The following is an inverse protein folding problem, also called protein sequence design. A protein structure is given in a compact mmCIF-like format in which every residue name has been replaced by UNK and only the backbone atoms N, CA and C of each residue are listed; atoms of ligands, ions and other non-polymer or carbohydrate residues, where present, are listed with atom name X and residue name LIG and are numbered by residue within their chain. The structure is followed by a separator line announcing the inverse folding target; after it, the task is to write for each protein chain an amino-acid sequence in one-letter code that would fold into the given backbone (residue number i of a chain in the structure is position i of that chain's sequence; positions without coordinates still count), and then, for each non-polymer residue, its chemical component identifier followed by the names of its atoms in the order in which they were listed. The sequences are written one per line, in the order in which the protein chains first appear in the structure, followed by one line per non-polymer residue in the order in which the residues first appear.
data_IF_392875880328
#
_entry.id   IF_392875880328
#
_cell.length_a   1.000
_cell.length_b   1.000
_cell.length_c   1.000
_cell.angle_alpha   90.00
_cell.angle_beta   90.00
_cell.angle_gamma   90.00
#
_symmetry.space_group_name_H-M   'P 1'
#
loop_
_entity.id
_entity.type
_entity.pdbx_description
1 polymer ?
#
# COMPACT_ATOMS: atom_id res chain seq x y z
N UNK A 1 0.68 24.69 -4.30
CA UNK A 1 1.64 23.90 -5.49
C UNK A 1 1.17 24.74 -6.39
N UNK A 2 2.80 24.40 -7.03
CA UNK A 2 2.63 25.06 -7.90
C UNK A 2 2.59 25.12 -9.13
N UNK A 3 1.83 25.60 -10.70
CA UNK A 3 1.26 24.96 -11.63
C UNK A 3 2.45 24.11 -12.12
N UNK A 4 1.86 22.65 -12.45
CA UNK A 4 3.18 22.13 -12.81
C UNK A 4 2.59 20.81 -13.93
N UNK A 5 3.28 20.06 -14.60
CA UNK A 5 2.59 18.72 -15.29
C UNK A 5 2.61 17.94 -14.12
N UNK A 6 1.25 17.22 -14.14
CA UNK A 6 1.02 15.82 -13.56
C UNK A 6 1.67 14.70 -14.32
N UNK A 7 2.25 13.77 -13.84
CA UNK A 7 2.59 12.90 -14.46
C UNK A 7 2.25 11.85 -14.11
N UNK A 8 1.09 11.00 -15.22
CA UNK A 8 0.55 9.60 -14.71
C UNK A 8 1.16 8.85 -15.62
N UNK A 9 1.68 7.23 -14.38
CA UNK A 9 2.56 6.62 -14.85
C UNK A 9 1.31 5.79 -14.32
N UNK A 10 1.20 4.92 -16.16
CA UNK A 10 0.20 4.00 -15.91
C UNK A 10 1.24 2.72 -16.61
N UNK A 11 1.07 1.75 -16.25
CA UNK A 11 1.58 -0.09 -16.12
C UNK A 11 0.58 -0.74 -17.27
N UNK A 12 0.91 -1.06 -18.53
CA UNK A 12 0.17 -2.06 -19.18
C UNK A 12 1.24 -2.98 -19.67
N UNK A 13 1.06 -4.71 -19.73
CA UNK A 13 1.94 -5.27 -19.69
C UNK A 13 2.69 -5.37 -20.01
N UNK A 14 3.84 -5.08 -18.41
CA UNK A 14 5.07 -4.67 -18.40
C UNK A 14 5.57 -3.61 -18.67
N UNK A 15 4.95 -2.79 -19.88
CA UNK A 15 5.28 -1.43 -20.39
C UNK A 15 4.66 -0.36 -19.17
N UNK A 16 5.81 0.57 -19.09
CA UNK A 16 5.84 1.98 -18.56
C UNK A 16 5.30 2.83 -19.34
N UNK A 17 3.87 3.76 -19.40
CA UNK A 17 3.53 5.39 -20.37
C UNK A 17 3.83 5.96 -19.07
N UNK A 18 4.13 6.87 -19.85
CA UNK A 18 3.97 8.06 -18.99
C UNK A 18 3.47 9.05 -19.48
N UNK A 19 2.25 9.87 -19.28
CA UNK A 19 1.65 10.83 -19.71
C UNK A 19 1.61 12.21 -18.90
N UNK A 20 2.02 13.17 -19.75
CA UNK A 20 2.07 14.37 -18.68
C UNK A 20 0.53 15.63 -19.23
N UNK A 21 0.05 15.50 -18.04
CA UNK A 21 -1.41 16.05 -17.96
C UNK A 21 -0.89 17.92 -16.64
N UNK A 22 -1.21 19.00 -18.22
CA UNK A 22 -1.20 20.25 -17.30
C UNK A 22 -2.55 19.82 -16.06
N UNK A 23 -2.26 20.69 -14.78
CA UNK A 23 -3.14 20.44 -13.65
C UNK A 23 -2.97 21.97 -13.00
N UNK A 24 -4.12 22.30 -13.18
CA UNK A 24 -4.13 23.77 -12.42
C UNK A 24 -5.49 23.18 -11.74
N UNK A 25 -5.09 23.52 -10.21
CA UNK A 25 -5.94 23.41 -8.68
C UNK A 25 -6.91 24.40 -9.47
N UNK A 26 -8.20 24.13 -8.94
CA UNK A 26 -9.14 24.68 -8.80
C UNK A 26 -10.44 24.45 -7.73
N UNK A 27 -11.27 25.01 -7.67
CA UNK A 27 -12.40 25.07 -6.46
C UNK A 27 -13.78 24.86 -7.29
N UNK A 28 -14.64 24.30 -6.77
CA UNK A 28 -16.28 24.41 -7.24
C UNK A 28 -16.83 25.86 -6.43
N UNK A 29 -17.05 26.89 -7.10
CA UNK A 29 -17.99 27.61 -6.71
C UNK A 29 -19.63 27.61 -6.90
N UNK A 30 -20.38 28.11 -5.82
CA UNK A 30 -21.80 28.23 -6.37
C UNK A 30 -22.06 29.64 -7.56
N UNK A 31 -22.39 29.52 -8.67
CA UNK A 31 -22.85 30.48 -9.06
C UNK A 31 -24.10 30.00 -10.23
N UNK A 32 -25.26 30.94 -9.68
CA UNK A 32 -26.49 30.73 -10.14
C UNK A 32 -26.74 31.29 -12.14
N UNK A 33 -25.71 31.96 -12.17
CA UNK A 33 -25.63 32.71 -13.49
C UNK A 33 -24.72 31.68 -14.82
N UNK A 34 -23.95 31.57 -14.55
CA UNK A 34 -22.91 30.54 -15.26
C UNK A 34 -22.41 29.35 -15.09
N UNK A 35 -22.51 28.85 -14.03
CA UNK A 35 -22.48 27.46 -13.49
C UNK A 35 -23.03 26.76 -14.54
N UNK A 36 -22.39 25.33 -14.41
CA UNK A 36 -23.12 23.85 -14.48
C UNK A 36 -23.85 23.09 -13.76
N UNK A 37 -24.83 22.33 -13.65
CA UNK A 37 -25.47 21.72 -13.16
C UNK A 37 -25.35 20.60 -12.57
N UNK A 38 -25.57 20.19 -11.17
CA UNK A 38 -24.96 18.65 -10.59
C UNK A 38 -25.38 18.46 -9.40
N UNK A 39 -25.88 17.08 -9.47
CA UNK A 39 -26.95 16.34 -8.31
C UNK A 39 -25.67 15.98 -7.34
N UNK A 40 -25.72 16.09 -5.94
CA UNK A 40 -25.43 15.75 -5.29
C UNK A 40 -25.87 14.40 -4.37
N UNK A 41 -25.12 13.46 -4.29
CA UNK A 41 -25.69 12.59 -3.26
C UNK A 41 -26.06 12.75 -2.32
N UNK A 42 -27.90 12.69 -1.68
CA UNK A 42 -28.47 12.37 -0.78
C UNK A 42 -28.81 14.25 -0.38
N UNK A 43 -29.37 14.99 -1.38
CA UNK A 43 -29.31 15.90 -1.30
C UNK A 43 -30.55 15.91 -2.35
N UNK A 44 -31.84 16.82 -2.19
CA UNK A 44 -33.31 16.66 -3.03
C UNK A 44 -32.26 17.85 -3.57
N UNK A 45 -31.98 18.41 -4.52
CA UNK A 45 -32.23 19.35 -6.15
C UNK A 45 -30.56 19.46 -6.39
N UNK A 46 -30.25 20.57 -7.53
CA UNK A 46 -29.17 20.01 -8.24
C UNK A 46 -28.80 21.68 -7.97
N UNK A 47 -27.48 21.78 -7.77
CA UNK A 47 -26.85 23.15 -7.67
C UNK A 47 -25.70 23.31 -8.91
N UNK A 48 -26.23 25.05 -9.34
CA UNK A 48 -24.99 25.61 -10.04
C UNK A 48 -24.12 25.60 -9.89
N UNK A 49 -22.94 24.40 -10.38
CA UNK A 49 -21.30 25.52 -9.57
C UNK A 49 -20.81 25.72 -11.18
N UNK A 50 -19.63 26.27 -10.64
CA UNK A 50 -18.56 26.84 -11.89
C UNK A 50 -17.14 26.81 -11.28
N UNK A 51 -16.09 26.24 -11.97
CA UNK A 51 -15.13 25.71 -11.54
C UNK A 51 -13.82 27.17 -11.97
N UNK A 52 -13.07 27.64 -10.79
CA UNK A 52 -12.62 28.62 -10.78
C UNK A 52 -11.11 28.08 -9.82
N UNK A 53 -10.02 28.55 -10.49
CA UNK A 53 -8.70 28.44 -10.62
C UNK A 53 -8.44 29.04 -9.47
N UNK A 54 -7.97 27.56 -8.43
CA UNK A 54 -6.97 27.94 -7.11
C UNK A 54 -5.60 27.90 -6.91
N UNK A 55 -5.13 28.50 -6.05
CA UNK A 55 -3.47 29.11 -5.76
C UNK A 55 -3.82 28.63 -4.85
N UNK A 56 -3.13 27.52 -3.78
CA UNK A 56 -2.80 27.46 -2.71
C UNK A 56 -2.27 28.70 -1.53
N UNK A 57 -3.09 29.25 -1.00
CA UNK A 57 -2.78 29.96 0.22
C UNK A 57 -3.56 31.19 -0.06
N UNK A 58 -4.69 31.36 -1.57
CA UNK A 58 -5.17 31.98 -1.93
C UNK A 58 -6.57 31.96 -0.49
N UNK A 59 -7.30 33.10 -0.14
CA UNK A 59 -8.37 33.63 1.00
C UNK A 59 -9.34 32.34 -0.20
N UNK A 60 -10.22 31.34 -0.02
CA UNK A 60 -11.26 30.88 -0.45
C UNK A 60 -12.59 31.74 -0.45
N UNK A 61 -12.80 32.33 -1.79
CA UNK A 61 -14.24 33.07 -2.11
C UNK A 61 -15.31 32.48 -0.36
N UNK A 62 -16.12 33.78 -0.16
CA UNK A 62 -17.15 33.44 0.68
C UNK A 62 -18.77 32.54 0.57
N UNK A 63 -18.54 32.37 -0.88
CA UNK A 63 -19.60 31.71 -1.02
C UNK A 63 -19.44 30.22 -1.02
N UNK A 64 -20.23 28.93 -0.95
CA UNK A 64 -20.29 27.76 -0.46
C UNK A 64 -19.42 27.47 -1.69
N UNK A 65 -18.26 26.83 -0.75
CA UNK A 65 -16.97 26.04 -1.42
C UNK A 65 -17.34 24.76 -1.55
N UNK A 66 -18.01 23.90 -2.29
CA UNK A 66 -17.98 22.31 -2.80
C UNK A 66 -16.08 22.40 -3.04
N UNK A 67 -15.95 21.85 -2.15
CA UNK A 67 -14.15 21.31 -1.75
C UNK A 67 -13.62 20.06 -2.68
N UNK A 68 -13.68 20.44 -3.66
CA UNK A 68 -13.39 19.84 -4.70
C UNK A 68 -11.75 19.11 -5.37
N UNK A 69 -10.89 20.15 -4.29
CA UNK A 69 -9.70 20.56 -5.02
C UNK A 69 -8.25 20.27 -4.11
N UNK A 70 -8.93 19.60 -2.58
CA UNK A 70 -7.82 19.67 -1.55
C UNK A 70 -6.98 18.06 -1.30
N UNK A 71 -8.25 17.20 -1.47
CA UNK A 71 -8.10 15.83 -1.16
C UNK A 71 -7.58 15.07 -1.70
N UNK A 72 -7.65 14.28 -3.22
CA UNK A 72 -7.32 13.77 -3.62
C UNK A 72 -6.95 14.33 -5.35
N UNK A 73 -5.45 14.53 -5.70
CA UNK A 73 -5.17 14.61 -7.38
C UNK A 73 -5.54 12.90 -7.83
N UNK A 74 -5.74 12.01 -7.55
CA UNK A 74 -5.88 11.17 -8.23
C UNK A 74 -7.31 11.38 -8.52
N UNK A 75 -8.39 11.33 -7.42
CA UNK A 75 -10.03 11.25 -7.65
C UNK A 75 -10.28 11.91 -8.59
N UNK A 76 -9.63 13.32 -8.97
CA UNK A 76 -9.66 14.05 -10.49
C UNK A 76 -9.01 13.78 -11.55
N UNK A 77 -8.28 13.00 -11.57
CA UNK A 77 -7.42 12.29 -12.26
C UNK A 77 -8.76 11.01 -13.13
N UNK A 78 -9.00 10.22 -12.06
CA UNK A 78 -9.81 9.18 -12.57
C UNK A 78 -11.02 9.76 -13.34
N UNK A 79 -11.30 11.30 -12.51
CA UNK A 79 -12.79 11.75 -13.22
C UNK A 79 -12.52 12.53 -14.64
N UNK A 80 -11.78 12.96 -14.40
CA UNK A 80 -11.22 14.10 -15.54
C UNK A 80 -10.87 13.19 -17.10
N UNK A 81 -10.34 12.28 -16.59
CA UNK A 81 -9.54 11.26 -17.62
C UNK A 81 -9.91 9.98 -17.32
N UNK A 82 -11.39 9.65 -17.29
CA UNK A 82 -11.37 8.10 -17.00
C UNK A 82 -11.35 6.96 -17.82
N UNK A 83 -10.31 7.08 -19.27
CA UNK A 83 -10.28 6.58 -20.21
C UNK A 83 -8.63 6.02 -19.82
N UNK A 84 -7.79 6.62 -18.93
CA UNK A 84 -6.52 6.23 -18.52
C UNK A 84 -6.72 5.25 -17.21
N UNK A 85 -8.13 4.98 -16.62
CA UNK A 85 -8.50 4.24 -15.86
C UNK A 85 -9.70 3.34 -16.08
N UNK A 86 -10.49 3.25 -17.15
CA UNK A 86 -11.90 2.61 -17.36
C UNK A 86 -11.40 1.94 -18.77
N UNK A 87 -10.60 2.29 -19.60
CA UNK A 87 -10.38 1.60 -20.75
C UNK A 87 -10.19 0.15 -21.58
N UNK A 88 -9.62 -0.15 -20.11
CA UNK A 88 -8.74 -1.68 -20.70
C UNK A 88 -9.59 -2.91 -20.58
N UNK A 89 -9.91 -3.31 -21.41
CA UNK A 89 -9.79 -4.97 -21.35
C UNK A 89 -8.86 -5.70 -20.76
N UNK A 90 -9.24 -5.51 -19.26
CA UNK A 90 -7.89 -5.84 -18.34
C UNK A 90 -8.52 -7.50 -17.89
N UNK A 91 -8.15 -8.40 -19.36
CA UNK A 91 -8.56 -9.81 -18.97
C UNK A 91 -7.22 -10.36 -18.15
N UNK A 92 -6.16 -9.40 -17.57
CA UNK A 92 -4.75 -10.28 -16.97
C UNK A 92 -5.31 -10.51 -15.79
N UNK A 93 -5.14 -11.29 -14.87
CA UNK A 93 -6.15 -11.39 -13.67
C UNK A 93 -4.19 -10.32 -12.85
N UNK A 94 -4.66 -9.44 -11.84
CA UNK A 94 -3.67 -9.15 -10.91
C UNK A 94 -2.32 -9.94 -10.28
N UNK A 95 -1.37 -10.11 -10.54
CA UNK A 95 -0.14 -10.22 -10.39
C UNK A 95 -0.18 -10.55 -8.54
N UNK A 96 -0.80 -11.23 -7.65
CA UNK A 96 -0.98 -10.91 -6.02
C UNK A 96 0.63 -11.96 -5.62
N UNK A 97 1.05 -11.12 -4.48
CA UNK A 97 1.97 -11.74 -3.61
C UNK A 97 1.10 -11.81 -2.56
N UNK A 98 1.63 -12.72 -1.50
CA UNK A 98 1.71 -12.83 0.12
C UNK A 98 3.04 -13.11 0.59
N UNK A 99 3.25 -12.27 1.42
CA UNK A 99 4.42 -12.67 2.21
C UNK A 99 4.00 -12.79 3.98
N UNK A 100 5.24 -13.12 4.56
CA UNK A 100 5.32 -13.18 6.12
C UNK A 100 6.83 -13.65 6.26
N UNK A 101 7.33 -12.83 7.74
CA UNK A 101 8.62 -12.85 8.29
C UNK A 101 8.87 -13.52 9.35
N UNK A 102 9.52 -14.27 10.05
CA UNK A 102 10.47 -14.67 10.58
C UNK A 102 11.33 -13.74 11.66
N UNK A 103 11.50 -13.41 12.49
CA UNK A 103 12.34 -12.89 13.57
C UNK A 103 13.25 -13.89 14.59
N UNK A 104 14.31 -13.35 14.75
CA UNK A 104 15.09 -14.05 15.81
C UNK A 104 15.44 -12.58 16.89
N UNK A 105 14.98 -13.33 18.15
CA UNK A 105 15.09 -12.49 19.40
C UNK A 105 15.85 -13.09 20.20
N UNK A 106 17.45 -12.72 20.28
CA UNK A 106 18.22 -13.30 21.47
C UNK A 106 18.28 -13.25 22.55
N UNK A 107 17.31 -12.43 23.03
CA UNK A 107 17.01 -11.67 24.28
C UNK A 107 15.66 -12.09 24.74
N UNK A 108 14.71 -12.78 23.78
CA UNK A 108 13.38 -13.23 24.42
C UNK A 108 12.24 -11.90 24.25
N UNK A 109 12.84 -10.52 23.97
CA UNK A 109 12.09 -9.14 24.08
C UNK A 109 10.91 -9.71 22.52
N UNK A 110 10.15 -8.67 22.59
CA UNK A 110 9.59 -9.07 21.18
C UNK A 110 10.10 -7.99 20.18
N UNK A 111 10.88 -9.13 18.93
CA UNK A 111 11.85 -8.48 18.23
C UNK A 111 11.34 -7.74 17.18
N UNK A 112 11.73 -6.61 17.15
CA UNK A 112 10.83 -5.29 16.38
C UNK A 112 12.45 -4.31 16.71
N UNK A 113 12.72 -3.92 16.04
CA UNK A 113 14.07 -3.05 15.52
C UNK A 113 14.90 -3.75 15.02
N UNK A 114 16.16 -2.71 14.86
CA UNK A 114 18.05 -3.00 14.01
C UNK A 114 18.16 -4.07 14.85
N UNK A 115 17.59 -4.79 15.78
CA UNK A 115 18.72 -5.68 16.99
C UNK A 115 18.09 -7.06 16.86
N UNK A 116 17.08 -6.84 15.62
CA UNK A 116 16.42 -8.46 15.50
C UNK A 116 16.24 -8.95 13.99
N UNK A 117 16.66 -9.28 13.67
CA UNK A 117 17.35 -10.09 12.46
C UNK A 117 15.93 -10.55 11.87
N UNK A 118 15.94 -11.04 10.35
CA UNK A 118 15.00 -11.64 9.81
C UNK A 118 15.71 -13.00 9.34
N UNK A 119 15.11 -14.02 10.16
CA UNK A 119 15.92 -15.13 9.83
C UNK A 119 14.80 -16.16 8.71
N UNK A 120 14.03 -15.59 8.27
CA UNK A 120 13.07 -15.79 7.09
C UNK A 120 11.98 -15.33 6.29
N UNK A 121 12.02 -15.30 5.19
CA UNK A 121 10.93 -14.66 4.39
C UNK A 121 10.26 -15.78 3.70
N UNK A 122 8.85 -16.08 3.78
CA UNK A 122 8.30 -17.04 3.42
C UNK A 122 7.11 -16.02 1.98
N UNK A 123 7.42 -16.57 0.92
CA UNK A 123 6.41 -15.87 -0.34
C UNK A 123 5.65 -16.52 -1.05
N UNK A 124 4.45 -16.34 -0.84
CA UNK A 124 3.56 -17.53 -2.09
C UNK A 124 2.68 -16.38 -3.17
N UNK A 125 3.01 -16.73 -4.29
CA UNK A 125 2.14 -15.77 -5.87
C UNK A 125 0.80 -16.44 -5.85
N UNK A 126 0.48 -15.50 -6.61
CA UNK A 126 -1.30 -15.69 -7.28
C UNK A 126 -0.98 -16.61 -8.35
N UNK A 127 0.55 -17.34 -8.71
CA UNK A 127 0.90 -18.22 -9.89
C UNK A 127 1.31 -19.46 -9.14
N UNK A 128 0.78 -19.53 -7.87
CA UNK A 128 1.49 -20.85 -6.98
C UNK A 128 2.80 -20.77 -6.97
N UNK A 129 3.59 -19.87 -7.24
CA UNK A 129 5.25 -20.12 -6.95
C UNK A 129 5.09 -19.73 -5.16
N UNK A 130 6.33 -20.83 -4.70
CA UNK A 130 6.50 -20.37 -3.18
C UNK A 130 7.87 -20.21 -3.07
N UNK A 131 8.20 -19.57 -2.12
CA UNK A 131 9.69 -19.67 -1.91
C UNK A 131 9.96 -19.37 -0.22
N UNK A 132 11.34 -19.86 0.09
CA UNK A 132 11.60 -19.27 1.40
C UNK A 132 12.85 -19.20 1.43
N UNK A 133 13.52 -17.68 1.84
CA UNK A 133 14.73 -16.99 2.00
C UNK A 133 15.08 -17.09 3.66
N UNK A 134 15.83 -18.18 3.83
CA UNK A 134 16.76 -18.52 4.95
C UNK A 134 18.23 -17.61 5.83
N UNK A 135 18.02 -17.20 6.42
CA UNK A 135 19.29 -16.83 7.26
C UNK A 135 20.20 -18.07 7.25
N UNK A 136 21.59 -17.67 7.37
CA UNK A 136 22.55 -17.95 6.80
C UNK A 136 22.81 -18.70 8.69
N UNK A 137 22.92 -17.65 9.32
CA UNK A 137 23.16 -17.88 10.97
C UNK A 137 24.09 -17.15 11.11
N UNK A 138 24.74 -16.07 10.26
CA UNK A 138 25.61 -14.50 10.05
C UNK A 138 24.85 -13.86 10.34
N UNK A 139 24.62 -12.98 8.89
CA UNK A 139 23.67 -11.71 9.04
C UNK A 139 22.43 -11.88 8.16
N UNK A 140 21.38 -11.20 8.20
CA UNK A 140 20.03 -11.11 7.37
C UNK A 140 19.77 -10.58 6.00
N UNK A 141 21.74 -10.04 5.59
CA UNK A 141 21.46 -8.85 4.41
C UNK A 141 21.06 -9.89 3.05
N UNK A 142 21.55 -10.79 3.12
CA UNK A 142 20.78 -11.71 1.90
C UNK A 142 19.82 -11.89 1.65
N UNK A 143 19.05 -12.39 3.10
CA UNK A 143 17.89 -12.30 2.82
C UNK A 143 16.86 -11.55 2.23
N UNK A 144 17.13 -10.26 2.74
CA UNK A 144 16.63 -9.02 2.52
C UNK A 144 16.76 -8.79 1.01
N UNK A 145 18.00 -9.48 0.27
CA UNK A 145 18.61 -9.13 -0.99
C UNK A 145 17.75 -10.25 -2.20
N UNK A 146 17.52 -11.21 -1.33
CA UNK A 146 16.83 -12.01 -2.42
C UNK A 146 15.25 -11.64 -2.38
N UNK A 147 14.71 -11.57 -1.72
CA UNK A 147 13.39 -10.69 -1.40
C UNK A 147 13.03 -9.59 -2.36
N UNK A 148 13.77 -8.38 -2.25
CA UNK A 148 13.75 -7.47 -3.11
C UNK A 148 13.92 -7.86 -4.61
N UNK A 149 15.43 -8.94 -5.07
CA UNK A 149 14.82 -9.30 -6.21
C UNK A 149 13.91 -10.28 -6.71
N UNK A 150 12.98 -10.77 -5.79
CA UNK A 150 11.98 -11.86 -5.71
C UNK A 150 11.14 -10.89 -6.35
N UNK A 151 10.67 -9.48 -5.56
CA UNK A 151 9.88 -8.47 -6.23
C UNK A 151 9.77 -8.15 -7.38
N UNK A 152 11.09 -7.81 -7.98
CA UNK A 152 11.59 -7.37 -9.48
C UNK A 152 11.29 -7.88 -10.11
N UNK A 153 11.16 -9.31 -9.70
CA UNK A 153 11.37 -10.63 -10.88
C UNK A 153 10.15 -10.49 -11.19
N UNK A 154 9.37 -11.12 -9.94
CA UNK A 154 8.09 -11.45 -10.14
C UNK A 154 6.76 -10.46 -10.47
N UNK A 155 7.31 -9.54 -9.92
CA UNK A 155 6.62 -7.77 -10.50
C UNK A 155 5.28 -7.95 -10.04
N UNK A 156 4.58 -8.04 -8.56
CA UNK A 156 3.40 -8.02 -8.23
C UNK A 156 2.54 -6.73 -8.42
N UNK A 157 1.28 -6.77 -8.44
CA UNK A 157 0.37 -5.38 -8.60
C UNK A 157 0.04 -5.51 -7.05
N UNK A 158 -0.24 -5.98 -6.32
CA UNK A 158 -0.94 -6.29 -5.14
C UNK A 158 0.14 -7.32 -3.95
N UNK A 159 0.69 -6.16 -3.39
CA UNK A 159 1.12 -7.38 -1.84
C UNK A 159 0.36 -7.21 -0.83
N UNK A 160 -0.11 -8.46 -0.12
CA UNK A 160 -0.73 -8.58 0.82
C UNK A 160 0.10 -9.72 2.18
N UNK A 161 -0.51 -9.20 3.18
CA UNK A 161 -0.36 -10.32 4.21
C UNK A 161 -0.88 -9.40 5.63
N UNK A 162 -0.40 -10.47 6.82
CA UNK A 162 -1.51 -10.08 8.23
C UNK A 162 -0.44 -8.96 8.74
N UNK A 163 -0.96 -8.20 9.63
CA UNK A 163 -0.38 -7.09 10.00
C UNK A 163 1.04 -6.61 9.73
N UNK A 164 1.38 -6.68 8.30
CA UNK A 164 2.00 -6.33 7.20
C UNK A 164 2.59 -5.14 7.28
N UNK A 165 1.73 -4.28 7.23
CA UNK A 165 2.09 -2.55 7.82
C UNK A 165 2.74 -2.38 9.56
N UNK A 166 1.72 -2.84 10.03
CA UNK A 166 2.50 -3.13 11.54
C UNK A 166 3.93 -3.57 11.89
N UNK A 167 4.30 -4.54 10.92
CA UNK A 167 5.41 -5.47 11.80
C UNK A 167 6.23 -5.78 10.63
N UNK A 168 6.00 -6.47 9.75
CA UNK A 168 6.49 -6.71 8.38
C UNK A 168 7.83 -5.93 7.59
N UNK A 169 6.71 -5.26 6.99
CA UNK A 169 7.30 -4.27 6.09
C UNK A 169 8.67 -3.18 7.36
N UNK A 170 8.00 -2.76 8.45
CA UNK A 170 8.79 -2.07 9.28
C UNK A 170 10.05 -3.00 9.27
N UNK A 171 9.64 -4.14 9.70
CA UNK A 171 11.15 -5.00 10.41
C UNK A 171 11.88 -4.55 9.23
N UNK A 172 11.70 -5.59 7.99
CA UNK A 172 12.67 -5.54 7.00
C UNK A 172 12.94 -4.00 6.57
N UNK A 173 12.70 -2.73 6.58
CA UNK A 173 13.16 -1.40 6.53
C UNK A 173 14.03 -1.47 7.20
N UNK A 174 13.76 -1.60 9.01
CA UNK A 174 15.11 -1.57 9.87
C UNK A 174 16.23 -2.12 9.74
N UNK A 175 15.82 -3.45 8.98
CA UNK A 175 17.10 -4.27 8.67
C UNK A 175 17.91 -3.70 7.90
N UNK A 176 17.39 -3.41 6.50
CA UNK A 176 17.53 -2.86 5.92
C UNK A 176 18.86 -1.55 5.43
N UNK A 177 17.81 -0.84 6.59
CA UNK A 177 18.78 0.27 7.13
C UNK A 177 20.13 -0.07 8.02
N UNK A 178 19.79 -0.92 8.62
CA UNK A 178 20.97 -1.42 10.06
C UNK A 178 21.92 -1.95 8.87
N UNK A 179 21.95 -2.32 7.65
CA UNK A 179 22.56 -2.77 6.75
C UNK A 179 23.21 -1.61 5.85
N UNK A 180 23.03 -0.58 5.95
CA UNK A 180 23.11 0.30 5.01
C UNK A 180 22.63 0.65 3.40
N UNK A 181 21.72 -0.45 3.52
CA UNK A 181 21.21 -0.35 2.26
C UNK A 181 19.98 1.10 1.67
N UNK A 182 20.36 1.56 2.28
CA UNK A 182 19.53 3.25 1.69
C UNK A 182 18.73 3.37 0.64
N UNK A 183 18.90 2.78 -0.40
CA UNK A 183 17.96 2.83 -1.67
C UNK A 183 16.80 1.57 -1.70
N UNK A 184 17.03 0.79 -0.68
CA UNK A 184 15.80 -0.39 -0.37
C UNK A 184 14.68 -0.72 -0.93
N UNK A 185 14.13 0.80 -0.12
CA UNK A 185 12.81 1.20 -1.03
C UNK A 185 12.66 1.37 -2.03
N UNK A 186 13.70 1.54 -3.18
CA UNK A 186 13.65 1.54 -4.59
C UNK A 186 13.77 0.78 -5.10
N UNK A 187 14.06 -0.57 -4.60
CA UNK A 187 14.07 -1.79 -5.19
C UNK A 187 12.77 -2.36 -4.87
N UNK A 188 11.85 -1.84 -3.94
CA UNK A 188 10.59 -2.57 -3.72
C UNK A 188 9.75 -1.66 -4.62
N UNK A 189 9.81 -0.81 -5.34
CA UNK A 189 8.88 0.25 -5.86
C UNK A 189 8.93 0.12 -7.53
N UNK A 190 8.08 -0.21 -8.37
CA UNK A 190 7.96 -0.90 -9.50
C UNK A 190 8.57 0.34 -10.29
N UNK A 191 8.34 2.04 -10.19
CA UNK A 191 8.86 3.01 -10.21
C UNK A 191 10.21 3.42 -10.16
N UNK A 192 10.88 3.10 -9.33
CA UNK A 192 12.09 3.39 -8.56
C UNK A 192 12.35 3.94 -7.98
N UNK A 193 11.23 4.93 -7.77
CA UNK A 193 11.30 6.44 -6.69
C UNK A 193 11.38 5.45 -5.03
N UNK A 194 11.68 6.46 -4.67
CA UNK A 194 11.71 6.63 -2.58
C UNK A 194 10.21 6.36 -2.36
N UNK A 195 9.54 6.59 -2.96
CA UNK A 195 8.08 7.36 -2.67
C UNK A 195 7.39 5.91 -1.76
N UNK A 196 6.93 6.14 -0.24
CA UNK A 196 6.00 5.58 0.47
C UNK A 196 6.86 4.53 1.09
N UNK A 197 6.35 3.24 1.49
CA UNK A 197 6.51 2.35 2.38
C UNK A 197 6.91 2.73 3.72
N UNK A 198 5.75 3.38 4.02
CA UNK A 198 6.05 4.43 5.81
C UNK A 198 4.41 3.98 6.16
N UNK A 199 4.18 3.35 7.61
CA UNK A 199 2.94 3.40 7.93
C UNK A 199 2.38 4.94 7.76
N UNK A 200 0.97 4.59 7.94
CA UNK A 200 0.29 5.96 8.41
C UNK A 200 0.59 6.07 9.65
N UNK A 201 0.12 8.28 9.68
CA UNK A 201 0.58 8.59 10.66
C UNK A 201 -0.37 8.21 12.24
N UNK A 202 -1.43 7.80 11.40
CA UNK A 202 -2.75 7.22 12.46
C UNK A 202 -2.19 6.10 12.51
N UNK A 203 -1.51 5.44 14.02
CA UNK A 203 -1.65 4.05 14.46
C UNK A 203 -2.72 3.28 14.02
N UNK A 204 -3.88 3.29 14.10
CA UNK A 204 -4.86 2.38 13.27
C UNK A 204 -4.96 2.26 12.61
N UNK A 205 -4.37 2.96 11.81
CA UNK A 205 -4.46 3.11 10.10
C UNK A 205 -3.62 2.29 9.49
N UNK A 206 -4.28 1.14 9.28
CA UNK A 206 -2.56 -0.03 8.71
C UNK A 206 -2.71 -0.17 7.21
N UNK A 207 -2.58 1.47 6.96
CA UNK A 207 -2.66 1.82 5.29
C UNK A 207 -1.17 1.87 4.90
N UNK A 208 -0.52 1.75 4.01
CA UNK A 208 0.92 1.71 3.02
C UNK A 208 0.35 2.28 1.44
N UNK A 209 1.53 2.96 1.40
CA UNK A 209 1.00 3.13 -0.08
C UNK A 209 3.16 3.06 -0.41
N UNK A 210 3.04 2.60 -1.71
CA UNK A 210 4.08 1.88 -2.34
C UNK A 210 4.07 2.38 -3.95
N UNK A 211 5.28 2.82 -4.68
CA UNK A 211 5.17 3.71 -6.12
C UNK A 211 5.01 2.40 -6.54
N UNK A 212 3.89 2.22 -7.69
CA UNK A 212 3.08 1.49 -8.93
C UNK A 212 2.84 0.10 -8.18
N UNK A 213 2.43 -0.05 -6.95
CA UNK A 213 2.02 -1.40 -6.55
C UNK A 213 1.05 -1.24 -5.21
N UNK A 214 0.29 -1.76 -5.22
CA UNK A 214 -0.95 -1.92 -3.79
C UNK A 214 -0.27 -2.80 -2.56
N UNK A 215 -0.48 -1.94 -1.65
CA UNK A 215 -0.37 -3.07 -0.09
C UNK A 215 -1.75 -3.30 0.68
N UNK A 216 -1.68 -4.12 1.08
CA UNK A 216 -3.16 -4.65 1.50
C UNK A 216 -2.64 -5.40 2.71
N UNK A 217 -3.31 -4.62 3.89
CA UNK A 217 -2.81 -5.13 5.21
C UNK A 217 -4.09 -5.99 5.34
N UNK A 218 -3.82 -7.28 5.50
CA UNK A 218 -5.71 -8.47 6.10
C UNK A 218 -6.28 -8.38 7.48
N UNK A 219 -5.09 -7.57 8.59
CA UNK A 219 -5.63 -7.55 9.60
C UNK A 219 -6.37 -6.06 9.52
N UNK A 220 -5.89 -5.14 8.71
CA UNK A 220 -6.78 -4.05 8.84
C UNK A 220 -8.05 -4.43 8.15
N UNK A 221 -8.81 -5.34 7.67
CA UNK A 221 -9.30 -5.42 6.59
C UNK A 221 -10.29 -6.17 7.94
N UNK A 222 -9.63 -7.09 8.47
CA UNK A 222 -10.12 -8.33 9.74
C UNK A 222 -11.13 -7.10 10.68
N UNK A 223 -10.23 -5.59 10.74
CA UNK A 223 -10.98 -5.13 12.01
C UNK A 223 -12.24 -4.02 11.72
N UNK A 224 -12.30 -3.67 10.18
CA UNK A 224 -13.53 -2.97 9.64
C UNK A 224 -14.51 -4.20 9.15
N UNK A 225 -14.25 -5.37 8.95
CA UNK A 225 -15.44 -6.20 8.53
C UNK A 225 -16.22 -6.28 10.22
N UNK A 226 -17.63 -6.11 9.88
CA UNK A 226 -18.44 -6.32 10.76
C UNK A 226 -18.66 -7.68 11.66
N UNK A 227 -18.86 -8.81 10.49
CA UNK A 227 -19.02 -9.93 10.83
C UNK A 227 -17.80 -10.55 11.68
N UNK A 228 -16.84 -10.27 11.42
CA UNK A 228 -15.90 -10.48 12.74
C UNK A 228 -15.40 -10.01 13.91
N UNK A 229 -16.45 -9.09 13.74
CA UNK A 229 -16.54 -8.16 15.23
C UNK A 229 -16.46 -8.65 16.77
N UNK A 230 -16.91 -9.86 16.67
CA UNK A 230 -16.86 -10.80 17.76
C UNK A 230 -15.28 -11.99 17.84
N UNK A 231 -14.79 -11.55 17.18
CA UNK A 231 -13.54 -12.84 16.75
C UNK A 231 -12.05 -12.02 17.59
N UNK A 232 -11.48 -12.61 17.82
CA UNK A 232 -10.35 -12.51 18.55
C UNK A 232 -9.47 -11.85 16.96
N UNK A 233 -8.70 -10.80 17.22
CA UNK A 233 -7.76 -10.48 16.03
C UNK A 233 -6.51 -11.31 15.58
N UNK A 234 -6.35 -11.79 16.05
CA UNK A 234 -4.81 -12.63 15.70
C UNK A 234 -4.99 -13.75 14.26
N UNK A 235 -4.19 -13.94 13.62
CA UNK A 235 -4.16 -14.63 12.63
C UNK A 235 -4.84 -16.02 12.68
N UNK A 236 -4.63 -16.41 13.91
CA UNK A 236 -4.94 -18.04 14.04
C UNK A 236 -6.26 -18.23 14.09
N UNK A 237 -7.32 -17.63 14.96
CA UNK A 237 -8.78 -17.46 15.12
C UNK A 237 -9.29 -16.97 13.96
N UNK A 238 -8.85 -16.07 13.16
CA UNK A 238 -9.30 -15.18 12.07
C UNK A 238 -9.36 -16.51 11.10
N UNK A 239 -8.45 -17.24 10.70
CA UNK A 239 -7.73 -18.36 10.08
C UNK A 239 -9.00 -19.64 10.21
N UNK A 240 -9.17 -20.09 11.24
CA UNK A 240 -10.08 -21.34 11.89
C UNK A 240 -11.74 -20.56 11.57
N UNK A 241 -11.81 -19.40 11.86
CA UNK A 241 -13.09 -19.00 11.20
C UNK A 241 -13.65 -18.53 9.75
N UNK A 242 -12.57 -18.98 8.99
CA UNK A 242 -12.86 -19.74 7.40
C UNK A 242 -12.49 -20.59 7.42
N UNK A 243 -12.51 -21.66 7.83
CA UNK A 243 -12.06 -22.89 8.07
C UNK A 243 -10.84 -23.53 7.75
N UNK A 244 -9.72 -22.16 7.88
CA UNK A 244 -8.49 -22.95 7.98
C UNK A 244 -7.95 -23.66 8.86
N UNK A 245 -7.17 -25.10 9.10
CA UNK A 245 -6.33 -25.02 10.16
C UNK A 245 -4.78 -24.58 10.24
N UNK A 246 -4.62 -23.45 10.53
CA UNK A 246 -3.45 -23.08 10.92
C UNK A 246 -2.03 -24.30 11.77
N UNK A 247 -0.76 -24.01 10.61
CA UNK A 247 -0.29 -25.03 11.55
C UNK A 247 0.49 -24.47 12.88
N UNK A 248 0.38 -25.18 13.95
CA UNK A 248 1.70 -24.58 15.16
C UNK A 248 2.19 -25.05 15.71
N UNK A 249 3.44 -24.35 15.45
CA UNK A 249 4.86 -25.13 15.89
C UNK A 249 4.80 -24.57 17.34
N UNK A 250 5.88 -25.58 17.68
CA UNK A 250 5.85 -26.14 19.51
C UNK A 250 7.12 -25.03 19.88
N UNK A 251 6.99 -24.06 19.65
CA UNK A 251 8.15 -22.88 20.50
C UNK A 251 8.92 -23.60 21.85
N UNK A 252 7.92 -23.85 22.34
CA UNK A 252 8.20 -24.55 23.78
C UNK A 252 9.26 -25.14 24.01
N UNK A 253 9.25 -26.00 22.82
CA UNK A 253 10.38 -27.22 23.10
C UNK A 253 11.57 -27.36 21.92
N UNK A 254 11.64 -25.97 20.90
CA UNK A 254 12.64 -25.80 20.01
C UNK A 254 12.70 -24.50 19.88
N UNK A 255 13.93 -23.75 19.60
CA UNK A 255 14.13 -22.86 19.02
C UNK A 255 13.48 -22.90 17.68
N UNK A 256 13.16 -21.59 16.74
CA UNK A 256 12.83 -20.98 15.44
C UNK A 256 14.15 -21.60 14.51
N UNK A 257 15.59 -21.60 14.79
CA UNK A 257 16.43 -21.88 14.07
C UNK A 257 16.41 -23.37 14.05
N UNK A 258 15.79 -24.41 14.82
CA UNK A 258 15.66 -25.62 14.86
C UNK A 258 14.68 -26.00 13.80
N UNK A 259 13.92 -25.40 12.94
CA UNK A 259 13.07 -25.88 12.65
C UNK A 259 13.08 -25.15 10.63
N UNK A 260 14.45 -25.04 10.40
CA UNK A 260 15.44 -24.18 9.47
C UNK A 260 16.29 -25.48 8.81
#
# INVERSE_FOLDING_TARGET
METGDLQTIVWRNGVKEVHGNPYEPYVYVQDSETGHQYSLTGQQGSILLRKEPYRAGEELPSSLILDGGRENIMDRLVIEHPDYFYGFPNDQPLKTLCFDIETHSPDGSFPFGENYPVVAIGIVTSTGEREVYLWDGEDDKQVLIDFASFINKYDPDVIYGYNLVGYDIPQILFRASYHGMTNYKKLLNRDGSDYGWQPSKDSDDLRMKAGGRVIVDVLRHTRLDYALSGLPRGLKPVSRHFGLEPIELDFAEKDLLDYS
#
